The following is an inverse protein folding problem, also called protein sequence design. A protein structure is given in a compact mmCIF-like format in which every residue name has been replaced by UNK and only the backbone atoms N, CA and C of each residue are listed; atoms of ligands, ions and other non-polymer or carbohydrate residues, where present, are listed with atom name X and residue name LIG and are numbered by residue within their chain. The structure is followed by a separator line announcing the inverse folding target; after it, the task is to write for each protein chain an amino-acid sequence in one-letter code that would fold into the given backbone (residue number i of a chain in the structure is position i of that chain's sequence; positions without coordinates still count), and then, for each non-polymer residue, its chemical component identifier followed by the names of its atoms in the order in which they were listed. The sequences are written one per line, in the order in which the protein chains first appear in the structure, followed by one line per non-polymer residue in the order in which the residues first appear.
data_IF_055621726956
#
_entry.id   IF_055621726956
#
_cell.length_a   1.000
_cell.length_b   1.000
_cell.length_c   1.000
_cell.angle_alpha   90.00
_cell.angle_beta   90.00
_cell.angle_gamma   90.00
#
_symmetry.space_group_name_H-M   'P 1'
#
loop_
_entity.id
_entity.type
_entity.pdbx_description
1 polymer ?
#
# COMPACT_ATOMS: atom_id res chain seq x y z
N UNK A 1 9.26 17.53 -17.99
CA UNK A 1 9.23 16.19 -17.63
C UNK A 1 9.44 15.35 -16.49
N UNK A 2 8.39 15.28 -15.60
CA UNK A 2 8.19 14.67 -14.32
C UNK A 2 6.40 13.93 -14.71
N UNK A 3 5.74 14.33 -15.34
CA UNK A 3 3.70 13.82 -15.47
C UNK A 3 4.23 12.57 -16.34
N UNK A 4 5.19 12.63 -17.61
CA UNK A 4 5.09 11.39 -18.94
C UNK A 4 5.71 10.27 -17.56
N UNK A 5 6.60 9.85 -16.79
CA UNK A 5 6.98 9.11 -16.10
C UNK A 5 5.64 8.96 -15.23
N UNK A 6 5.24 9.50 -14.63
CA UNK A 6 4.01 9.08 -13.55
C UNK A 6 3.07 8.17 -14.48
N UNK A 7 2.54 8.58 -15.03
CA UNK A 7 1.56 8.33 -16.23
C UNK A 7 1.84 6.34 -16.71
N UNK A 8 3.24 6.99 -16.94
CA UNK A 8 3.84 5.24 -17.33
C UNK A 8 3.59 4.49 -16.27
N UNK A 9 4.01 4.56 -15.19
CA UNK A 9 4.18 3.54 -13.99
C UNK A 9 2.51 3.63 -13.78
N UNK A 10 1.53 4.39 -13.68
CA UNK A 10 0.53 4.27 -13.58
C UNK A 10 0.06 3.00 -14.29
N UNK A 11 0.05 3.40 -15.86
CA UNK A 11 -0.16 2.59 -16.89
C UNK A 11 -0.12 0.83 -16.73
N UNK A 12 1.53 0.83 -16.26
CA UNK A 12 2.13 -0.65 -15.90
C UNK A 12 1.18 -1.45 -14.68
N UNK A 13 1.10 -0.50 -13.91
CA UNK A 13 0.48 -1.22 -12.59
C UNK A 13 -1.15 -1.41 -13.24
N UNK A 14 -1.50 -0.88 -13.87
CA UNK A 14 -3.06 -1.14 -14.72
C UNK A 14 -3.02 -2.56 -15.23
N UNK A 15 -1.87 -2.60 -15.73
CA UNK A 15 -1.62 -3.88 -16.76
C UNK A 15 -1.22 -5.36 -15.35
N UNK A 16 -0.79 -4.98 -14.87
CA UNK A 16 -0.13 -6.04 -13.66
C UNK A 16 -1.10 -6.60 -13.07
N UNK A 17 -1.58 -5.52 -12.35
CA UNK A 17 -2.93 -5.47 -10.91
C UNK A 17 -4.25 -5.58 -11.70
N UNK A 18 -4.54 -4.37 -12.81
CA UNK A 18 -5.78 -4.41 -13.29
C UNK A 18 -6.02 -3.15 -12.56
N UNK A 19 -6.78 -2.46 -13.40
CA UNK A 19 -7.49 -1.04 -12.85
C UNK A 19 -7.98 -0.78 -12.02
N UNK A 20 -8.88 -1.63 -11.56
CA UNK A 20 -10.22 -1.87 -10.91
C UNK A 20 -9.49 -1.74 -9.09
N UNK A 21 -8.55 -2.71 -9.10
CA UNK A 21 -7.60 -2.99 -7.57
C UNK A 21 -7.05 -1.14 -7.65
N UNK A 22 -6.51 -0.66 -8.41
CA UNK A 22 -5.27 0.48 -8.67
C UNK A 22 -6.70 1.65 -7.96
N UNK A 23 -7.25 1.78 -8.93
CA UNK A 23 -8.74 2.72 -7.79
C UNK A 23 -8.93 2.41 -7.32
N UNK A 24 -9.28 1.41 -7.04
CA UNK A 24 -9.60 1.21 -4.96
C UNK A 24 -8.76 1.48 -4.22
N UNK A 25 -7.66 1.26 -4.11
CA UNK A 25 -6.41 1.56 -3.47
C UNK A 25 -6.27 3.24 -3.85
N UNK A 26 -5.71 3.89 -4.22
CA UNK A 26 -5.93 5.07 -4.83
C UNK A 26 -7.13 6.19 -3.87
N UNK A 27 -8.59 5.41 -4.66
CA UNK A 27 -9.70 6.05 -3.84
C UNK A 27 -9.51 5.97 -2.09
N UNK A 28 -9.32 5.11 -1.68
CA UNK A 28 -8.90 4.67 -0.38
C UNK A 28 -7.67 5.62 0.22
N UNK A 29 -6.40 5.74 -0.50
CA UNK A 29 -5.38 6.75 -0.18
C UNK A 29 -6.12 8.66 0.00
N UNK A 30 -6.92 8.24 -0.95
CA UNK A 30 -7.44 9.94 -1.12
C UNK A 30 -8.49 10.04 0.02
N UNK A 31 -9.56 9.13 0.11
CA UNK A 31 -10.17 9.52 1.49
C UNK A 31 -9.34 10.19 2.92
N UNK A 32 -8.53 8.92 3.13
CA UNK A 32 -7.29 8.87 4.05
C UNK A 32 -6.63 10.76 4.23
N UNK A 33 -6.25 10.55 3.15
CA UNK A 33 -5.59 12.48 3.12
C UNK A 33 -6.61 13.20 2.95
N UNK A 34 -7.62 13.02 2.71
CA UNK A 34 -8.79 14.51 2.32
C UNK A 34 -9.81 14.44 4.27
N UNK A 35 -9.58 13.29 4.50
CA UNK A 35 -10.55 13.08 6.11
C UNK A 35 -10.16 14.46 6.92
N UNK A 36 -11.75 14.59 7.07
CA UNK A 36 -11.41 16.06 8.28
C UNK A 36 -11.29 15.19 9.79
N UNK A 37 -11.37 14.02 9.70
CA UNK A 37 -11.04 13.86 10.75
C UNK A 37 -9.87 13.67 11.91
N UNK A 38 -9.88 14.12 13.41
CA UNK A 38 -8.77 14.49 14.21
C UNK A 38 -7.75 12.94 14.34
N UNK A 39 -8.38 11.92 13.80
CA UNK A 39 -8.04 10.37 14.76
C UNK A 39 -8.54 9.61 13.34
N UNK A 40 -7.51 8.27 13.16
CA UNK A 40 -7.63 7.90 12.30
C UNK A 40 -7.39 6.57 12.59
N UNK A 41 -8.39 5.02 12.58
CA UNK A 41 -8.01 4.09 13.16
C UNK A 41 -7.16 3.29 12.31
N UNK A 42 -6.20 2.71 12.30
CA UNK A 42 -5.13 1.78 12.02
C UNK A 42 -4.86 0.47 12.46
N UNK A 43 -5.58 -0.58 11.70
CA UNK A 43 -5.13 -1.52 12.41
C UNK A 43 -5.35 -2.37 13.53
N UNK A 44 -7.08 -1.58 14.36
CA UNK A 44 -7.27 -1.40 15.85
C UNK A 44 -6.77 -0.15 16.47
N UNK A 45 -5.69 0.56 16.08
CA UNK A 45 -5.18 1.59 17.11
C UNK A 45 -5.60 3.48 16.47
N UNK A 46 -5.52 4.23 17.15
CA UNK A 46 -6.13 5.31 16.60
C UNK A 46 -4.18 5.76 16.39
N UNK A 47 -4.49 6.57 15.37
CA UNK A 47 -3.42 7.50 14.93
C UNK A 47 -3.70 9.18 14.70
N UNK A 48 -2.92 10.10 14.90
CA UNK A 48 -3.58 11.51 14.33
C UNK A 48 -3.46 11.62 13.23
N UNK A 49 -3.99 12.29 12.82
CA UNK A 49 -4.60 12.34 11.20
C UNK A 49 -3.13 12.92 10.31
N UNK A 50 -2.74 13.81 10.94
CA UNK A 50 -1.39 14.36 10.34
C UNK A 50 -0.27 13.32 9.82
N UNK A 51 -0.12 12.29 11.04
CA UNK A 51 1.05 11.45 10.86
C UNK A 51 0.53 10.65 9.93
N UNK A 52 -0.59 9.66 9.96
CA UNK A 52 -1.44 9.39 8.98
C UNK A 52 -1.22 9.86 7.27
N UNK A 53 -1.94 10.76 7.22
CA UNK A 53 -1.19 11.55 5.94
C UNK A 53 -0.31 11.63 6.23
N UNK A 54 0.90 12.47 6.40
CA UNK A 54 2.27 12.21 6.19
C UNK A 54 2.61 10.77 5.96
N UNK A 55 2.13 9.38 6.04
CA UNK A 55 2.95 8.33 5.92
C UNK A 55 2.20 7.94 4.32
N UNK A 56 1.03 8.30 4.47
CA UNK A 56 0.13 7.98 3.07
C UNK A 56 0.80 8.94 1.85
N UNK A 57 1.19 10.25 2.26
CA UNK A 57 2.05 11.29 0.87
C UNK A 57 3.68 10.58 0.94
N UNK A 58 3.97 9.53 1.22
CA UNK A 58 5.19 8.93 0.89
C UNK A 58 5.13 7.39 0.41
N UNK A 59 3.81 7.22 0.16
CA UNK A 59 3.51 6.04 -0.93
C UNK A 59 3.86 6.54 -2.49
N UNK A 60 4.68 5.43 -2.77
CA UNK A 60 4.74 5.48 -4.17
C UNK A 60 4.67 3.96 -5.27
N UNK A 61 4.80 4.04 -6.58
CA UNK A 61 4.25 2.82 -7.09
C UNK A 61 4.83 1.96 -6.41
N UNK A 62 6.45 1.32 -6.01
CA UNK A 62 7.01 0.41 -5.35
C UNK A 62 6.14 0.00 -4.20
N UNK A 63 5.54 0.74 -3.28
CA UNK A 63 5.18 0.49 -1.89
C UNK A 63 3.74 -0.05 -2.55
N UNK A 64 2.50 0.49 -3.48
CA UNK A 64 1.79 0.20 -4.27
C UNK A 64 2.01 -1.65 -4.65
N UNK A 65 2.88 -2.07 -5.19
CA UNK A 65 3.32 -3.28 -6.02
C UNK A 65 3.27 -4.26 -4.33
N UNK A 66 3.96 -3.83 -3.87
CA UNK A 66 4.58 -4.36 -2.64
C UNK A 66 2.97 -4.81 -2.02
N UNK A 67 2.21 -3.89 -1.55
CA UNK A 67 0.98 -4.43 -0.98
C UNK A 67 0.07 -5.04 -2.04
N UNK A 68 0.09 -5.44 -3.30
CA UNK A 68 -0.60 -6.25 -3.73
C UNK A 68 0.10 -7.14 -3.83
N UNK A 69 0.82 -7.33 -3.64
CA UNK A 69 1.84 -8.84 -3.53
C UNK A 69 1.49 -9.34 -2.94
N UNK A 70 1.07 -8.69 -1.45
CA UNK A 70 1.02 -8.88 -0.06
C UNK A 70 -0.47 -9.50 -0.01
N UNK A 71 -1.32 -9.34 -0.98
CA UNK A 71 -3.03 -9.43 -1.00
C UNK A 71 -2.70 -10.57 -1.81
N UNK A 72 -1.99 -11.05 -2.86
CA UNK A 72 -1.96 -12.22 -3.66
C UNK A 72 -1.52 -13.48 -3.14
N UNK A 73 -0.69 -12.95 -2.30
CA UNK A 73 0.01 -13.76 -1.24
C UNK A 73 -0.98 -14.22 -0.28
N UNK A 74 -1.76 -13.82 0.16
CA UNK A 74 -2.74 -14.02 1.53
C UNK A 74 -3.41 -15.39 1.10
N UNK A 75 -3.33 -16.47 1.78
CA UNK A 75 -4.14 -17.52 1.34
C UNK A 75 -5.26 -17.19 2.40
N UNK A 76 -5.33 -16.13 3.39
CA UNK A 76 -6.73 -16.53 4.53
C UNK A 76 -7.42 -15.15 4.00
N UNK A 77 -8.67 -15.72 3.84
CA UNK A 77 -10.44 -14.89 3.64
C UNK A 77 -10.21 -13.57 4.67
N UNK A 78 -10.00 -12.65 3.70
CA UNK A 78 -9.85 -10.87 4.26
C UNK A 78 -11.12 -10.61 4.62
N UNK A 79 -12.00 -10.80 5.62
CA UNK A 79 -13.19 -9.97 6.50
C UNK A 79 -12.96 -8.95 5.85
N UNK A 80 -12.67 -8.01 6.09
CA UNK A 80 -12.37 -6.74 5.71
C UNK A 80 -11.31 -5.60 4.95
N UNK A 81 -11.60 -6.51 3.61
CA UNK A 81 -9.89 -6.06 2.66
C UNK A 81 -10.46 -4.41 2.88
N UNK A 82 -11.02 -3.80 2.85
CA UNK A 82 -10.31 -2.35 3.26
C UNK A 82 -9.82 -1.74 4.14
N UNK A 83 -9.90 -1.97 5.46
CA UNK A 83 -9.71 -2.54 6.88
C UNK A 83 -7.60 -2.76 6.66
N UNK A 84 -7.92 -4.08 5.86
CA UNK A 84 -6.08 -4.48 5.56
C UNK A 84 -6.06 -3.70 4.68
N UNK A 85 -6.11 -3.13 3.85
CA UNK A 85 -5.52 -2.33 2.67
C UNK A 85 -5.13 -0.99 3.23
N UNK A 86 -6.17 -0.49 3.99
CA UNK A 86 -5.38 0.60 4.70
C UNK A 86 -4.20 0.44 5.58
N UNK A 87 -4.27 -0.34 6.33
CA UNK A 87 -3.27 -1.40 6.97
C UNK A 87 -2.08 -1.12 6.60
N UNK A 88 -2.13 -2.29 5.20
CA UNK A 88 -1.49 -2.36 4.37
C UNK A 88 -0.43 -1.03 3.80
N UNK A 89 -1.11 -0.48 3.36
CA UNK A 89 -0.81 0.74 2.54
C UNK A 89 -0.04 1.85 3.87
N UNK A 90 -0.59 2.16 5.48
CA UNK A 90 0.33 3.20 6.52
C UNK A 90 1.81 1.99 6.49
N UNK A 91 1.29 0.93 6.70
CA UNK A 91 2.97 0.02 6.71
C UNK A 91 4.12 0.29 5.60
N UNK A 92 3.46 0.31 5.09
CA UNK A 92 4.06 -0.45 3.73
C UNK A 92 5.81 0.34 3.67
N UNK A 93 5.82 1.51 3.82
CA UNK A 93 7.09 2.74 3.69
C UNK A 93 7.79 2.06 4.93
N UNK A 94 7.56 1.27 5.76
CA UNK A 94 8.51 1.02 6.92
C UNK A 94 8.68 -0.43 6.68
N UNK A 95 8.06 -1.28 6.23
CA UNK A 95 8.09 -2.58 6.03
C UNK A 95 8.71 -3.41 4.74
N UNK A 96 8.00 -2.46 3.80
CA UNK A 96 8.87 -3.00 2.51
C UNK A 96 10.16 -3.34 2.37
N UNK A 97 10.90 -2.46 2.84
CA UNK A 97 13.00 -3.04 3.29
C UNK A 97 13.28 -4.17 3.75
N UNK A 98 11.99 -4.51 5.11
CA UNK A 98 12.55 -5.36 5.68
C UNK A 98 11.71 -6.83 5.20
N UNK A 99 11.14 -6.51 4.00
CA UNK A 99 10.19 -7.61 3.12
C UNK A 99 11.20 -7.94 2.43
N UNK A 100 11.74 -7.24 1.34
CA UNK A 100 12.70 -7.64 0.73
C UNK A 100 13.71 -7.94 0.56
N UNK A 101 14.41 -7.47 2.29
CA UNK A 101 15.75 -8.10 2.57
C UNK A 101 15.22 -9.67 3.27
N UNK A 102 14.04 -10.11 3.63
CA UNK A 102 13.47 -11.23 3.61
C UNK A 102 13.73 -12.07 2.82
N UNK A 103 12.53 -11.61 1.38
CA UNK A 103 12.85 -12.44 0.67
C UNK A 103 13.73 -12.60 -0.34
N UNK A 104 14.85 -11.97 -0.64
CA UNK A 104 16.27 -12.01 -0.92
C UNK A 104 17.11 -13.42 0.03
N UNK A 105 16.71 -13.00 1.26
CA UNK A 105 17.39 -14.02 2.31
C UNK A 105 16.61 -15.83 2.17
N UNK A 106 15.19 -15.55 1.79
CA UNK A 106 14.94 -16.95 1.33
C UNK A 106 15.05 -17.64 0.20
N UNK A 107 15.47 -16.59 -0.77
CA UNK A 107 16.00 -17.13 -2.01
C UNK A 107 17.19 -17.27 -2.07
N UNK A 108 17.90 -17.28 -1.67
CA UNK A 108 19.68 -17.27 -1.60
C UNK A 108 20.03 -17.95 -0.15
N UNK A 109 19.19 -18.89 0.85
CA UNK A 109 19.15 -19.72 1.75
C UNK A 109 17.90 -20.35 2.41
N UNK A 110 17.27 -20.65 1.44
CA UNK A 110 16.00 -21.54 1.68
C UNK A 110 16.16 -22.48 0.61
N UNK A 111 16.29 -23.47 1.68
CA UNK A 111 16.62 -25.13 1.40
C UNK A 111 15.31 -26.20 2.31
#
# INVERSE_FOLDING_TARGET
MKSSKKIFEYDLLVLRYGRERLDEALELMLEVILSKRPYIRIAGDDFPREIVKSRFLKINSGHLEYVFDCIDKNTTKVGNIKAYLLAALYNAPATMDSYYRAEVNHDLYGC
#
